data_IF_529121056274
#
_entry.id   IF_529121056274
#
_cell.length_a   1.000
_cell.length_b   1.000
_cell.length_c   1.000
_cell.angle_alpha   90.00
_cell.angle_beta   90.00
_cell.angle_gamma   90.00
#
_symmetry.space_group_name_H-M   'P 1'
#
loop_
_entity.id
_entity.type
_entity.pdbx_description
1 polymer ?
#
# COMPACT_ATOMS: atom_id res chain seq x y z
N UNK A 1 -1.13 40.05 7.32
CA UNK A 1 -1.99 39.29 8.39
C UNK A 1 -1.14 39.63 9.60
N UNK A 2 -2.07 39.88 10.68
CA UNK A 2 -1.30 40.42 11.99
C UNK A 2 -0.50 39.49 12.83
N UNK A 3 0.67 39.65 12.95
CA UNK A 3 1.18 38.45 14.08
C UNK A 3 0.47 38.17 15.45
N UNK A 4 0.23 36.87 15.14
CA UNK A 4 -0.41 36.22 16.74
C UNK A 4 0.64 36.97 17.51
N UNK A 5 -0.60 37.10 19.15
CA UNK A 5 -0.11 37.63 20.04
C UNK A 5 0.45 36.74 21.05
N UNK A 6 1.91 36.65 20.45
CA UNK A 6 2.93 35.44 21.07
C UNK A 6 3.05 35.74 22.42
N UNK A 7 2.89 36.71 23.20
CA UNK A 7 2.66 36.64 24.86
C UNK A 7 1.69 35.56 25.20
N UNK A 8 0.48 35.81 24.48
CA UNK A 8 -0.72 34.67 25.09
C UNK A 8 -0.86 33.27 24.59
N UNK A 9 0.06 33.33 23.73
CA UNK A 9 0.60 32.05 22.77
C UNK A 9 1.15 31.39 23.61
N UNK A 10 2.16 31.84 24.38
CA UNK A 10 3.17 31.09 25.05
C UNK A 10 2.61 31.00 26.55
N UNK A 11 2.12 31.91 26.98
CA UNK A 11 0.87 31.09 28.57
C UNK A 11 0.14 30.35 27.80
N UNK A 12 -0.53 30.21 27.30
CA UNK A 12 -1.61 28.97 26.67
C UNK A 12 -0.93 27.79 26.44
N UNK A 13 -0.07 27.69 25.46
CA UNK A 13 0.71 26.50 25.36
C UNK A 13 1.29 26.10 26.57
N UNK A 14 1.76 26.83 27.66
CA UNK A 14 2.73 26.24 28.84
C UNK A 14 1.77 25.90 29.92
N UNK A 15 0.33 26.41 29.80
CA UNK A 15 -0.61 26.15 30.84
C UNK A 15 -0.92 24.29 30.10
N UNK A 16 -1.20 24.45 28.86
CA UNK A 16 -1.53 23.30 28.10
C UNK A 16 -0.36 22.15 28.63
N UNK A 17 1.01 22.35 28.58
CA UNK A 17 1.91 21.51 28.98
C UNK A 17 1.87 21.38 30.45
N UNK A 18 1.28 21.88 31.46
CA UNK A 18 0.89 21.40 32.55
C UNK A 18 -0.35 20.82 32.69
N UNK A 19 -0.92 20.39 31.48
CA UNK A 19 -2.38 19.42 31.65
C UNK A 19 -3.36 20.20 32.05
N UNK A 20 -3.10 21.22 32.25
CA UNK A 20 -4.78 21.83 32.26
C UNK A 20 -5.70 22.24 31.22
N UNK A 21 -6.55 21.26 30.88
CA UNK A 21 -7.81 21.53 29.81
C UNK A 21 -8.29 22.70 29.43
N UNK A 22 -8.49 23.29 30.53
CA UNK A 22 -9.02 24.64 30.86
C UNK A 22 -8.66 25.53 29.73
N UNK A 23 -7.15 25.41 29.62
CA UNK A 23 -6.50 26.15 28.29
C UNK A 23 -7.03 25.94 26.98
N UNK A 24 -7.35 25.15 26.97
CA UNK A 24 -8.08 24.04 25.48
C UNK A 24 -8.77 25.67 24.60
N UNK A 25 -10.20 25.46 25.21
CA UNK A 25 -11.02 26.58 24.99
C UNK A 25 -10.80 27.85 24.26
N UNK A 26 -9.62 28.55 25.54
CA UNK A 26 -9.14 29.54 25.49
C UNK A 26 -8.16 30.11 24.29
N UNK A 27 -7.61 28.95 24.27
CA UNK A 27 -6.24 29.04 23.19
C UNK A 27 -7.40 28.49 21.43
N UNK A 28 -8.52 27.60 21.15
CA UNK A 28 -9.36 27.30 20.41
C UNK A 28 -9.64 29.33 19.73
N UNK A 29 -10.38 29.58 21.15
CA UNK A 29 -11.22 31.04 20.80
C UNK A 29 -10.23 32.33 20.09
N UNK A 30 -8.95 32.44 20.83
CA UNK A 30 -7.62 33.18 20.14
C UNK A 30 -7.08 32.53 19.13
N UNK A 31 -7.06 31.50 19.01
CA UNK A 31 -5.98 30.96 17.61
C UNK A 31 -6.73 29.89 16.48
N UNK A 32 -8.04 29.82 17.10
CA UNK A 32 -8.70 28.70 16.50
C UNK A 32 -8.76 29.48 14.54
N UNK A 33 -8.54 30.25 13.88
CA UNK A 33 -8.35 30.98 12.82
C UNK A 33 -7.23 30.52 11.77
N UNK A 34 -6.13 30.33 13.26
CA UNK A 34 -4.53 30.14 12.59
C UNK A 34 -4.54 28.66 12.46
N UNK A 35 -5.13 28.09 13.17
CA UNK A 35 -5.40 26.24 13.31
C UNK A 35 -6.29 26.27 12.19
N UNK A 36 -6.98 26.70 12.03
CA UNK A 36 -7.85 26.45 10.53
C UNK A 36 -7.66 26.65 9.29
N UNK A 37 -6.64 27.79 8.97
CA UNK A 37 -5.89 28.23 7.84
C UNK A 37 -4.94 26.97 7.66
N UNK A 38 -4.32 26.02 8.39
CA UNK A 38 -3.63 24.74 9.01
C UNK A 38 -4.06 23.77 8.55
N UNK A 39 -5.31 23.82 8.76
CA UNK A 39 -5.91 22.37 8.37
C UNK A 39 -6.64 23.00 7.05
N UNK A 40 -6.94 23.63 6.67
CA UNK A 40 -7.99 23.67 5.37
C UNK A 40 -6.73 23.56 4.04
N UNK A 41 -5.09 23.85 5.06
CA UNK A 41 -4.47 24.52 3.97
C UNK A 41 -3.82 22.92 3.62
N UNK A 42 -3.81 21.56 4.79
CA UNK A 42 -3.86 19.99 4.89
C UNK A 42 -4.41 19.27 3.83
N UNK A 43 -6.11 19.61 4.39
CA UNK A 43 -7.07 19.13 3.20
C UNK A 43 -6.91 19.22 2.02
N UNK A 44 -6.77 20.85 1.69
CA UNK A 44 -6.43 21.24 -0.07
C UNK A 44 -5.13 19.95 -0.50
N UNK A 45 -4.01 19.86 -0.05
CA UNK A 45 -2.86 18.77 0.26
C UNK A 45 -3.45 17.69 -0.18
N UNK A 46 -4.44 17.22 0.48
CA UNK A 46 -4.72 15.82 0.79
C UNK A 46 -5.92 15.85 -0.72
N UNK A 47 -6.09 16.90 -1.29
CA UNK A 47 -6.89 16.83 -2.16
C UNK A 47 -8.78 16.36 -1.58
N UNK A 48 -9.30 17.26 -1.12
CA UNK A 48 -10.43 16.78 -0.17
C UNK A 48 -10.80 18.29 -0.13
N UNK A 49 -10.94 18.91 -1.27
CA UNK A 49 -12.07 20.17 -1.15
C UNK A 49 -13.30 20.26 -0.77
N UNK A 50 -13.91 19.13 -0.82
CA UNK A 50 -15.62 18.71 -0.16
C UNK A 50 -15.60 18.86 1.39
N UNK A 51 -14.35 18.22 1.87
CA UNK A 51 -14.11 18.59 3.42
C UNK A 51 -14.00 20.17 3.64
N UNK A 52 -13.38 20.98 2.89
CA UNK A 52 -13.13 22.24 3.08
C UNK A 52 -14.08 23.00 3.06
N UNK A 53 -15.29 22.40 2.00
CA UNK A 53 -16.42 23.38 2.21
C UNK A 53 -17.51 23.41 2.87
N UNK A 54 -17.48 22.51 3.92
CA UNK A 54 -18.31 21.95 5.17
C UNK A 54 -17.37 22.77 6.40
N UNK A 55 -18.23 23.83 6.93
CA UNK A 55 -17.64 24.14 8.28
C UNK A 55 -17.65 23.32 9.73
N UNK A 56 -18.51 22.37 9.68
CA UNK A 56 -18.67 21.89 10.67
C UNK A 56 -17.40 20.97 10.69
N UNK A 57 -17.04 19.70 9.24
CA UNK A 57 -15.92 19.24 9.31
C UNK A 57 -14.89 19.68 9.81
N UNK A 58 -14.68 21.02 8.99
CA UNK A 58 -13.00 22.02 9.31
C UNK A 58 -13.30 22.32 11.12
N UNK A 59 -14.39 22.83 11.32
CA UNK A 59 -14.51 23.12 13.12
C UNK A 59 -14.00 21.54 13.94
N UNK A 60 -14.51 20.76 13.66
CA UNK A 60 -14.00 19.66 14.22
C UNK A 60 -12.68 19.09 14.05
N UNK A 61 -12.08 19.27 12.81
CA UNK A 61 -10.75 19.32 12.61
C UNK A 61 -9.80 20.29 13.44
N UNK A 62 -10.19 21.61 13.50
CA UNK A 62 -9.46 22.53 14.00
C UNK A 62 -9.44 22.03 16.00
N UNK A 63 -10.59 21.77 15.95
CA UNK A 63 -10.86 20.84 18.00
C UNK A 63 -9.73 19.69 17.94
N UNK A 64 -9.68 18.69 16.98
CA UNK A 64 -8.98 17.67 17.04
C UNK A 64 -7.79 17.60 16.88
N UNK A 65 -7.08 18.76 15.84
CA UNK A 65 -5.89 19.14 16.00
C UNK A 65 -5.15 20.44 17.41
N UNK A 66 -6.13 20.78 17.94
CA UNK A 66 -5.87 21.56 18.96
C UNK A 66 -5.84 20.48 20.18
N UNK A 67 -6.94 19.24 20.21
CA UNK A 67 -6.04 18.20 21.27
C UNK A 67 -4.62 17.35 21.11
N UNK A 68 -4.11 17.50 19.51
CA UNK A 68 -3.20 16.96 19.18
C UNK A 68 -2.03 17.84 19.75
N UNK A 69 -2.02 19.66 19.87
CA UNK A 69 -1.35 20.48 20.32
C UNK A 69 -0.93 20.36 21.77
N UNK A 70 -2.10 19.93 22.31
CA UNK A 70 -2.31 19.85 23.94
C UNK A 70 -1.68 18.57 24.58
N UNK A 71 -1.21 17.69 23.84
CA UNK A 71 -0.78 16.43 23.87
C UNK A 71 0.85 16.21 23.55
N UNK A 72 0.94 17.15 23.19
CA UNK A 72 2.37 17.47 22.73
C UNK A 72 2.89 18.89 22.98
N UNK A 73 2.00 19.92 23.76
CA UNK A 73 2.72 21.11 24.11
C UNK A 73 3.53 21.03 25.14
N UNK A 74 4.29 19.73 25.92
CA UNK A 74 5.41 19.77 26.68
C UNK A 74 6.34 19.91 26.18
N UNK A 75 6.60 19.36 24.29
CA UNK A 75 7.48 19.44 23.60
C UNK A 75 8.12 20.55 22.87
N UNK A 76 7.00 21.14 22.81
CA UNK A 76 7.32 22.52 22.08
C UNK A 76 8.58 23.90 22.74
N UNK A 77 9.00 23.91 21.95
CA UNK A 77 9.75 25.14 22.14
C UNK A 77 9.16 26.72 22.29
N UNK A 78 9.01 27.47 23.50
CA UNK A 78 8.30 28.99 22.80
C UNK A 78 9.31 29.74 22.02
N UNK A 79 10.60 29.37 21.66
CA UNK A 79 11.93 30.11 21.36
C UNK A 79 11.82 29.70 19.50
N UNK A 80 10.88 28.54 18.99
CA UNK A 80 10.68 27.91 18.13
C UNK A 80 9.60 28.45 16.64
N UNK A 81 9.32 27.33 16.20
CA UNK A 81 8.16 27.45 14.92
C UNK A 81 6.85 27.42 15.54
N UNK A 82 5.44 28.30 15.56
CA UNK A 82 4.81 28.19 15.82
C UNK A 82 4.12 26.58 15.63
N UNK A 83 2.82 26.66 16.95
CA UNK A 83 3.02 25.17 17.50
C UNK A 83 1.93 24.67 16.12
N UNK A 84 0.92 24.96 15.33
CA UNK A 84 0.93 24.48 14.12
C UNK A 84 1.61 24.32 12.99
N UNK A 85 2.90 24.80 13.58
CA UNK A 85 4.03 24.42 12.43
C UNK A 85 4.73 23.46 12.65
N UNK A 86 4.88 23.40 13.89
CA UNK A 86 5.87 22.29 14.30
C UNK A 86 5.14 21.16 14.38
N UNK A 87 3.97 21.22 14.96
CA UNK A 87 3.05 19.82 14.44
C UNK A 87 2.45 19.95 13.40
N UNK A 88 2.22 20.23 12.51
CA UNK A 88 2.33 20.05 11.39
C UNK A 88 2.05 18.58 11.12
N UNK A 89 2.95 17.57 11.25
CA UNK A 89 2.79 16.38 10.59
C UNK A 89 1.98 15.52 11.23
N UNK A 90 2.02 15.81 12.84
CA UNK A 90 1.14 15.17 13.94
C UNK A 90 -0.54 15.84 13.77
N UNK A 91 -0.48 17.12 13.11
CA UNK A 91 -2.20 17.21 12.62
C UNK A 91 -2.51 16.81 11.66
N UNK A 92 -1.13 16.48 10.55
CA UNK A 92 -1.93 15.87 9.32
C UNK A 92 -2.17 14.52 9.56
N UNK A 93 -1.20 13.89 10.81
CA UNK A 93 -1.75 12.61 11.02
C UNK A 93 -3.11 11.92 11.27
N UNK A 94 -3.87 12.82 12.04
CA UNK A 94 -5.31 13.32 12.72
C UNK A 94 -5.92 13.56 11.79
N UNK A 95 -5.24 14.41 10.88
CA UNK A 95 -6.42 14.66 9.79
C UNK A 95 -6.59 12.95 8.43
N UNK A 96 -5.90 12.23 8.58
CA UNK A 96 -5.87 11.44 7.54
C UNK A 96 -6.22 9.99 8.34
N UNK A 97 -6.36 10.42 9.84
CA UNK A 97 -7.06 9.03 10.47
C UNK A 97 -8.52 9.67 10.44
N UNK A 98 -8.77 10.88 10.12
CA UNK A 98 -10.37 10.72 10.73
C UNK A 98 -10.95 10.82 9.16
N UNK A 99 -10.25 11.35 8.34
CA UNK A 99 -10.60 10.95 6.63
C UNK A 99 -10.76 9.35 6.31
N UNK A 100 -10.18 8.09 6.69
CA UNK A 100 -10.21 7.19 6.89
C UNK A 100 -9.41 7.32 5.76
N UNK A 101 -9.59 5.85 5.02
CA UNK A 101 -9.09 4.87 3.83
C UNK A 101 -10.72 5.51 2.96
N UNK A 102 -9.96 6.03 1.78
CA UNK A 102 -11.10 6.44 0.48
C UNK A 102 -12.19 4.88 0.22
N UNK A 103 -13.38 5.19 0.78
CA UNK A 103 -14.52 4.19 0.53
C UNK A 103 -15.67 4.86 -0.17
N UNK A 104 -15.75 4.23 -1.20
CA UNK A 104 -17.32 4.64 -1.79
C UNK A 104 -17.91 3.47 -1.31
N UNK A 105 -19.29 3.91 -0.76
CA UNK A 105 -20.52 2.85 -0.77
C UNK A 105 -20.59 2.31 -2.14
N UNK A 106 -20.79 0.85 -2.05
CA UNK A 106 -21.37 0.53 -3.16
C UNK A 106 -22.98 0.89 -3.79
N UNK A 107 -23.01 1.11 -4.71
CA UNK A 107 -23.80 1.82 -5.13
C UNK A 107 -24.79 0.39 -6.70
N UNK A 108 -25.79 -0.23 -6.22
CA UNK A 108 -26.47 -1.20 -6.84
C UNK A 108 -26.89 -0.10 -8.36
N UNK A 109 -27.09 0.91 -7.83
CA UNK A 109 -27.86 1.54 -9.45
C UNK A 109 -26.59 2.38 -9.91
N UNK A 110 -25.86 2.74 -9.36
CA UNK A 110 -24.83 3.06 -10.76
C UNK A 110 -23.67 2.35 -11.15
N UNK A 111 -24.18 0.51 -11.18
CA UNK A 111 -23.85 -0.35 -11.80
C UNK A 111 -25.22 -0.65 -12.51
N UNK A 112 -25.37 0.02 -13.30
CA UNK A 112 -26.43 -0.31 -14.17
C UNK A 112 -26.20 -1.65 -14.93
N UNK A 113 -26.87 -3.17 -15.23
CA UNK A 113 -26.99 -4.69 -15.36
C UNK A 113 -25.75 -4.25 -15.80
N UNK A 114 -24.47 -4.61 -15.36
CA UNK A 114 -23.45 -5.09 -15.95
C UNK A 114 -23.84 -6.47 -16.82
N UNK A 115 -23.97 -6.41 -17.94
CA UNK A 115 -23.40 -7.81 -18.66
C UNK A 115 -21.62 -8.79 -17.99
N UNK A 116 -21.86 -8.92 -17.09
CA UNK A 116 -21.16 -9.50 -16.56
C UNK A 116 -21.35 -10.56 -17.15
N UNK A 117 -20.41 -10.23 -18.17
CA UNK A 117 -20.57 -11.46 -18.80
C UNK A 117 -19.96 -12.68 -18.18
N UNK A 118 -20.61 -13.84 -17.66
CA UNK A 118 -20.52 -14.96 -16.89
C UNK A 118 -19.13 -14.96 -16.66
N UNK A 119 -18.45 -14.77 -15.47
CA UNK A 119 -16.96 -14.82 -15.04
C UNK A 119 -16.40 -16.09 -15.95
N UNK A 120 -15.53 -15.78 -17.06
CA UNK A 120 -15.31 -16.95 -17.64
C UNK A 120 -13.87 -17.46 -16.75
N UNK A 121 -14.16 -18.01 -15.89
CA UNK A 121 -13.13 -18.50 -15.56
C UNK A 121 -12.62 -19.88 -16.89
N UNK A 122 -12.24 -18.98 -17.74
CA UNK A 122 -11.08 -19.42 -18.71
C UNK A 122 -9.63 -18.97 -17.12
N UNK A 123 -9.29 -20.77 -16.94
CA UNK A 123 -7.96 -20.49 -16.94
C UNK A 123 -7.53 -21.06 -18.06
N UNK A 124 -6.82 -20.10 -19.11
CA UNK A 124 -6.71 -19.75 -20.18
C UNK A 124 -5.41 -21.51 -20.03
N UNK A 125 -5.78 -22.18 -21.21
CA UNK A 125 -4.61 -23.23 -20.93
C UNK A 125 -3.40 -22.81 -21.44
N UNK A 126 -2.16 -22.68 -20.78
CA UNK A 126 -0.93 -22.61 -20.77
C UNK A 126 -0.24 -22.96 -22.48
N UNK A 127 -1.21 -24.51 -22.51
CA UNK A 127 -0.12 -24.75 -24.38
C UNK A 127 -1.53 -23.44 -25.19
N UNK A 128 -2.81 -23.51 -24.86
CA UNK A 128 -3.39 -22.42 -25.83
C UNK A 128 -3.05 -21.12 -26.23
N UNK A 129 -2.53 -20.81 -25.22
CA UNK A 129 -1.67 -19.24 -24.62
C UNK A 129 -0.48 -19.21 -25.68
N UNK A 130 0.52 -20.29 -25.56
CA UNK A 130 1.18 -20.61 -26.48
C UNK A 130 1.12 -20.63 -27.58
N UNK A 131 0.77 -20.68 -28.16
CA UNK A 131 -0.09 -20.46 -29.70
C UNK A 131 0.32 -18.45 -29.99
N UNK A 132 -0.52 -17.67 -29.41
CA UNK A 132 -0.37 -15.99 -29.31
C UNK A 132 0.98 -15.74 -28.80
N UNK A 133 1.84 -16.66 -28.01
CA UNK A 133 2.99 -15.80 -27.27
C UNK A 133 3.97 -16.92 -27.58
N UNK A 134 5.13 -16.72 -28.35
CA UNK A 134 6.14 -16.94 -28.40
C UNK A 134 7.13 -17.70 -27.14
N UNK A 135 7.51 -16.51 -26.48
CA UNK A 135 8.03 -16.75 -24.97
C UNK A 135 7.34 -18.22 -24.40
N UNK A 136 6.13 -17.67 -24.44
CA UNK A 136 5.60 -19.24 -23.50
C UNK A 136 5.57 -20.53 -24.25
N UNK A 137 5.56 -20.40 -25.51
CA UNK A 137 5.86 -21.41 -26.54
C UNK A 137 7.45 -22.24 -26.02
N UNK A 138 8.35 -21.43 -26.23
CA UNK A 138 10.14 -21.54 -25.54
C UNK A 138 9.88 -22.19 -23.94
N UNK A 139 9.42 -21.65 -23.55
CA UNK A 139 9.20 -21.64 -21.94
C UNK A 139 8.55 -23.29 -21.88
N UNK A 140 7.30 -23.81 -22.22
CA UNK A 140 7.03 -25.06 -22.61
C UNK A 140 7.77 -26.13 -23.17
N UNK A 141 8.43 -25.49 -24.19
CA UNK A 141 9.19 -26.07 -25.20
C UNK A 141 10.63 -26.89 -24.16
N UNK A 142 11.17 -25.88 -23.57
CA UNK A 142 12.28 -26.20 -22.33
C UNK A 142 12.00 -26.98 -21.41
N UNK A 143 10.88 -26.57 -20.76
CA UNK A 143 10.30 -27.30 -19.68
C UNK A 143 10.44 -28.75 -20.00
N UNK A 144 9.48 -29.23 -21.09
CA UNK A 144 9.27 -31.08 -21.92
C UNK A 144 10.74 -31.23 -21.79
N UNK A 145 11.70 -30.31 -22.79
CA UNK A 145 13.08 -31.27 -22.88
C UNK A 145 13.64 -31.12 -21.53
N UNK A 146 13.54 -30.34 -20.31
CA UNK A 146 14.69 -30.58 -19.05
C UNK A 146 14.11 -31.71 -17.71
N UNK A 147 12.68 -31.32 -18.07
CA UNK A 147 11.97 -32.11 -16.28
C UNK A 147 10.92 -32.91 -17.27
N UNK A 148 10.81 -33.84 -15.98
CA UNK A 148 9.09 -34.83 -16.31
C UNK A 148 8.60 -33.96 -16.08
N UNK A 149 6.69 -34.18 -16.68
CA UNK A 149 5.89 -33.42 -16.63
C UNK A 149 5.20 -33.12 -15.14
N UNK A 150 5.63 -33.81 -13.98
CA UNK A 150 5.45 -33.75 -12.66
C UNK A 150 6.68 -32.97 -12.34
N UNK A 151 7.32 -32.75 -12.51
CA UNK A 151 8.63 -31.53 -12.11
C UNK A 151 8.10 -30.26 -13.01
N UNK A 152 8.01 -30.23 -13.89
CA UNK A 152 7.30 -28.62 -14.58
C UNK A 152 6.21 -28.43 -13.94
N UNK A 153 5.07 -29.07 -13.25
CA UNK A 153 3.81 -29.02 -12.96
C UNK A 153 4.49 -28.28 -11.71
N UNK A 154 5.62 -28.69 -10.72
CA UNK A 154 5.95 -28.56 -9.56
C UNK A 154 6.48 -27.10 -9.34
N UNK A 155 7.33 -27.01 -10.66
CA UNK A 155 7.88 -25.42 -11.24
C UNK A 155 6.70 -24.66 -11.23
N UNK A 156 6.11 -24.76 -12.45
CA UNK A 156 4.99 -23.78 -13.27
C UNK A 156 3.75 -23.48 -11.60
N UNK A 157 3.69 -24.33 -10.92
CA UNK A 157 2.85 -23.87 -10.03
C UNK A 157 3.39 -23.27 -8.51
N UNK A 158 4.88 -23.51 -8.46
CA UNK A 158 5.69 -22.27 -7.55
C UNK A 158 5.64 -21.47 -8.10
N UNK A 159 5.95 -20.91 -9.41
CA UNK A 159 6.53 -19.63 -10.05
C UNK A 159 4.92 -18.89 -9.87
N UNK A 160 3.90 -19.72 -9.99
CA UNK A 160 2.20 -19.58 -10.11
C UNK A 160 2.34 -18.52 -8.79
N UNK A 161 1.64 -19.21 -7.41
CA UNK A 161 1.84 -19.03 -6.23
C UNK A 161 3.08 -17.72 -6.06
N UNK A 162 3.95 -17.99 -6.09
CA UNK A 162 5.00 -16.65 -6.07
C UNK A 162 4.77 -15.38 -6.44
N UNK A 163 4.29 -15.23 -7.77
CA UNK A 163 3.63 -14.15 -8.76
C UNK A 163 2.39 -13.67 -7.77
N UNK A 164 1.63 -14.37 -7.29
CA UNK A 164 0.17 -14.23 -6.59
C UNK A 164 0.98 -13.67 -5.28
N UNK A 165 2.33 -13.70 -4.79
CA UNK A 165 2.18 -13.24 -3.37
C UNK A 165 2.10 -14.27 -2.41
N UNK A 166 1.93 -14.77 -2.32
CA UNK A 166 2.01 -16.11 -1.58
C UNK A 166 3.46 -16.04 -0.79
N UNK A 167 3.16 -15.88 0.80
CA UNK A 167 4.30 -15.81 1.88
C UNK A 167 4.82 -17.34 1.73
N UNK A 168 4.54 -18.70 1.23
CA UNK A 168 4.89 -20.08 1.47
C UNK A 168 4.63 -20.77 0.26
N UNK A 169 5.18 -20.64 -0.79
CA UNK A 169 4.97 -21.12 -1.80
C UNK A 169 4.80 -22.73 -1.97
N UNK A 170 6.19 -22.83 -1.35
CA UNK A 170 6.65 -24.58 -1.13
C UNK A 170 5.41 -25.17 -0.45
N UNK A 171 4.74 -24.48 1.10
CA UNK A 171 3.57 -25.48 1.44
C UNK A 171 2.39 -25.09 0.71
N UNK A 172 1.74 -24.39 0.11
CA UNK A 172 0.69 -24.60 -1.00
C UNK A 172 1.17 -25.61 -2.22
N UNK A 173 1.97 -25.57 -2.64
CA UNK A 173 2.40 -26.40 -3.69
C UNK A 173 2.25 -27.88 -3.30
N UNK A 174 3.19 -28.00 -2.19
CA UNK A 174 2.75 -29.33 -1.31
C UNK A 174 1.81 -29.83 -1.05
N UNK A 175 0.69 -29.10 -0.41
CA UNK A 175 -0.63 -29.65 -0.51
C UNK A 175 -1.25 -30.06 -1.51
N UNK A 176 -1.23 -28.28 -2.39
CA UNK A 176 -1.77 -29.08 -4.02
C UNK A 176 -1.42 -30.32 -4.57
N UNK A 177 -0.07 -30.34 -4.52
CA UNK A 177 0.77 -31.82 -5.26
C UNK A 177 0.79 -33.25 -4.26
N UNK A 178 0.70 -33.24 -3.00
CA UNK A 178 0.54 -34.17 -2.22
C UNK A 178 1.92 -34.24 -2.28
N UNK A 179 3.27 -32.97 -2.24
CA UNK A 179 4.44 -33.34 -1.75
C UNK A 179 5.16 -32.83 -0.40
N UNK A 180 5.89 -32.91 0.34
CA UNK A 180 6.92 -32.13 0.96
C UNK A 180 7.38 -30.57 1.03
N UNK A 181 7.08 -29.65 1.53
CA UNK A 181 7.70 -28.26 0.99
C UNK A 181 8.96 -28.87 0.72
N UNK A 182 9.55 -29.27 1.52
CA UNK A 182 11.27 -29.80 0.68
C UNK A 182 11.49 -30.23 -0.25
N UNK A 183 10.90 -31.04 -0.73
CA UNK A 183 10.92 -31.79 -2.01
C UNK A 183 10.31 -30.60 -3.01
N UNK A 184 9.08 -29.98 -2.79
CA UNK A 184 8.99 -28.57 -3.35
C UNK A 184 10.05 -27.94 -4.24
N UNK A 185 10.82 -27.15 -3.47
CA UNK A 185 11.67 -26.33 -3.16
C UNK A 185 12.97 -27.23 -3.69
N UNK A 186 13.09 -28.66 -3.90
CA UNK A 186 14.31 -29.29 -4.29
C UNK A 186 13.81 -29.37 -6.09
N UNK A 187 12.85 -29.75 -5.99
CA UNK A 187 12.34 -29.70 -7.74
C UNK A 187 12.19 -28.79 -8.21
N UNK A 188 11.72 -27.39 -7.76
CA UNK A 188 11.72 -26.37 -8.40
C UNK A 188 13.37 -25.48 -8.22
N UNK A 189 14.47 -25.99 -7.58
CA UNK A 189 15.56 -25.08 -7.96
C UNK A 189 16.44 -26.28 -8.98
N UNK A 190 16.28 -27.80 -9.22
CA UNK A 190 16.67 -28.50 -9.85
C UNK A 190 16.23 -27.99 -11.45
N UNK A 191 14.92 -27.51 -11.41
CA UNK A 191 14.65 -27.32 -13.33
C UNK A 191 14.99 -26.05 -13.49
N UNK A 192 15.04 -25.46 -12.26
CA UNK A 192 15.53 -23.55 -12.84
C UNK A 192 17.31 -23.96 -13.24
N UNK A 193 18.14 -24.41 -12.43
CA UNK A 193 19.09 -24.81 -13.07
C UNK A 193 19.35 -25.43 -14.29
N UNK A 194 18.63 -26.73 -14.70
CA UNK A 194 18.42 -27.12 -16.24
C UNK A 194 17.62 -26.13 -17.21
N UNK A 195 17.08 -25.37 -16.90
CA UNK A 195 16.47 -24.08 -17.49
C UNK A 195 17.75 -23.29 -18.03
N UNK A 196 18.26 -22.28 -17.07
CA UNK A 196 19.36 -21.71 -17.29
C UNK A 196 20.77 -22.50 -17.99
N UNK A 197 20.37 -23.96 -17.73
CA UNK A 197 21.79 -25.04 -18.59
C UNK A 197 21.52 -24.58 -20.11
N UNK A 198 20.09 -25.12 -20.09
CA UNK A 198 19.32 -25.07 -21.55
C UNK A 198 20.10 -23.76 -22.21
N UNK A 199 19.13 -22.52 -21.79
CA UNK A 199 19.37 -20.92 -22.42
C UNK A 199 20.55 -20.95 -22.84
N UNK A 200 21.65 -21.43 -21.75
CA UNK A 200 23.30 -21.17 -22.03
C UNK A 200 23.80 -21.83 -23.21
N UNK A 201 23.02 -23.18 -23.20
CA UNK A 201 23.42 -24.37 -24.30
C UNK A 201 23.25 -24.48 -25.45
N UNK A 202 21.86 -24.52 -25.72
CA UNK A 202 21.09 -23.81 -27.19
C UNK A 202 20.65 -22.66 -27.13
N UNK A 203 21.02 -21.88 -28.35
CA UNK A 203 20.67 -20.53 -28.67
C UNK A 203 18.98 -20.09 -29.44
N UNK A 204 18.37 -21.26 -29.12
CA UNK A 204 17.40 -20.72 -29.87
C UNK A 204 16.45 -21.19 -28.18
N UNK A 205 16.82 -20.86 -27.47
CA UNK A 205 16.17 -20.91 -26.18
C UNK A 205 16.99 -19.85 -25.53
N UNK A 206 17.78 -18.77 -26.19
CA UNK A 206 18.46 -17.92 -25.31
C UNK A 206 17.25 -17.12 -24.73
N UNK A 207 16.29 -16.70 -25.39
CA UNK A 207 15.44 -15.53 -24.58
C UNK A 207 14.78 -16.25 -22.95
N UNK A 208 15.04 -17.12 -22.67
CA UNK A 208 14.41 -17.90 -21.87
C UNK A 208 15.32 -17.08 -20.41
N UNK A 209 16.59 -16.44 -21.00
CA UNK A 209 17.27 -15.94 -19.53
C UNK A 209 16.72 -14.71 -19.17
N UNK A 210 16.12 -14.02 -19.84
CA UNK A 210 14.69 -13.07 -19.47
C UNK A 210 14.05 -13.41 -18.40
N UNK A 211 13.89 -14.42 -18.28
CA UNK A 211 12.13 -14.91 -17.59
C UNK A 211 13.12 -15.51 -15.94
N UNK A 212 12.38 -14.83 -15.08
CA UNK A 212 12.29 -14.47 -13.56
C UNK A 212 12.25 -16.33 -13.04
N UNK A 213 11.44 -16.67 -14.40
CA UNK A 213 11.25 -18.54 -13.78
C UNK A 213 12.23 -19.26 -14.33
N UNK A 214 13.68 -18.78 -14.84
CA UNK A 214 14.46 -19.49 -15.62
C UNK A 214 15.76 -19.11 -14.49
N UNK A 215 15.99 -17.93 -14.31
CA UNK A 215 17.09 -17.75 -13.82
C UNK A 215 17.89 -18.71 -12.21
N UNK A 216 18.58 -19.22 -12.55
CA UNK A 216 19.76 -19.66 -11.39
C UNK A 216 19.77 -18.68 -10.39
N UNK A 217 19.83 -18.91 -9.38
CA UNK A 217 20.39 -17.86 -8.55
C UNK A 217 21.49 -18.36 -7.75
#
# INVERSE_FOLDING_TARGET
>A
MASPNRTVLVRLMASMATGDPAALFPFIDEFGNELAGTVRRLLMSLNRPDVVRKNEDVDYLVQSAAFVLFDRSPSWDPAGALPWTWAERAIRAEIVRWLGHPAVEWDDRSHGEASVGSPVMVTPDLVDLAGDHVELAQLLSALTTVASERDAKVHLEYQAQKALGDRSPANTVGEMLGLSPSNVRQINRRVRQRLSGLAESDPSFATLVRLSWVEAC
#
